data_IF_218288208839
#
_entry.id   IF_218288208839
#
_cell.length_a   1.000
_cell.length_b   1.000
_cell.length_c   1.000
_cell.angle_alpha   90.00
_cell.angle_beta   90.00
_cell.angle_gamma   90.00
#
_symmetry.space_group_name_H-M   'P 1'
#
loop_
_entity.id
_entity.type
_entity.pdbx_description
1 polymer ?
#
# COMPACT_ATOMS: atom_id res chain seq x y z
N UNK A 1 1.28 3.61 12.80
CA UNK A 1 2.59 2.87 11.89
C UNK A 1 2.35 1.18 11.46
N UNK A 2 3.35 0.58 10.17
CA UNK A 2 2.56 -0.36 9.96
C UNK A 2 3.92 -1.41 9.63
N UNK A 3 4.00 -2.45 9.20
CA UNK A 3 5.09 -2.93 8.78
C UNK A 3 5.49 -3.29 7.25
N UNK A 4 4.07 -3.18 6.65
CA UNK A 4 4.01 -3.53 5.19
C UNK A 4 3.61 -5.18 5.20
N UNK A 5 3.68 -5.67 6.03
CA UNK A 5 2.90 -7.01 6.01
C UNK A 5 1.85 -7.25 6.15
N UNK A 6 0.80 -7.43 4.71
CA UNK A 6 0.02 -7.57 4.56
C UNK A 6 -1.05 -8.90 5.29
N UNK A 7 -2.34 -8.64 6.22
CA UNK A 7 -2.70 -9.55 7.20
C UNK A 7 -4.18 -9.35 6.49
N UNK A 8 -4.64 -8.78 5.88
CA UNK A 8 -5.79 -9.33 5.30
C UNK A 8 -6.37 -9.26 3.92
N UNK A 9 -7.31 -9.40 3.34
CA UNK A 9 -7.46 -8.76 1.71
C UNK A 9 -8.83 -8.40 1.72
N UNK A 10 -9.28 -6.97 1.98
CA UNK A 10 -10.70 -6.29 2.04
C UNK A 10 -10.97 -6.18 0.54
N UNK A 11 -12.65 -6.27 0.50
CA UNK A 11 -13.25 -5.82 -0.15
C UNK A 11 -13.84 -4.43 -0.19
N UNK A 12 -14.28 -3.95 -1.05
CA UNK A 12 -14.86 -2.61 -1.70
C UNK A 12 -16.37 -3.17 -1.34
N UNK A 13 -17.58 -2.68 -1.04
CA UNK A 13 -18.94 -3.10 -0.88
C UNK A 13 -19.71 -2.04 -0.96
N UNK A 14 -19.20 -1.05 -1.16
CA UNK A 14 -19.69 0.44 -1.56
C UNK A 14 -18.27 1.45 -1.76
N UNK A 15 -18.57 2.72 -3.04
CA UNK A 15 -17.79 3.81 -3.04
C UNK A 15 -19.10 4.82 -3.77
N UNK A 16 -18.56 6.24 -2.88
CA UNK A 16 -19.20 7.27 -3.38
C UNK A 16 -18.25 8.49 -3.16
N UNK A 17 -18.09 8.90 -4.12
CA UNK A 17 -17.69 9.87 -4.77
C UNK A 17 -17.89 11.43 -4.87
N UNK A 18 -19.05 11.73 -4.09
CA UNK A 18 -19.24 13.34 -4.03
C UNK A 18 -18.66 14.21 -3.60
N UNK A 19 -18.89 14.90 -2.31
CA UNK A 19 -17.94 16.04 -1.92
C UNK A 19 -16.80 15.74 -1.25
N UNK A 20 -16.64 14.53 -0.58
CA UNK A 20 -15.75 13.89 0.37
C UNK A 20 -15.65 11.85 -0.25
N UNK A 21 -15.00 11.31 -1.05
CA UNK A 21 -14.19 10.50 -1.11
C UNK A 21 -14.65 9.27 0.34
N UNK A 22 -15.80 8.87 -0.28
CA UNK A 22 -15.90 7.73 1.09
C UNK A 22 -16.20 6.22 0.09
N UNK A 23 -15.94 5.30 1.05
CA UNK A 23 -15.90 3.80 0.74
C UNK A 23 -16.36 3.06 1.90
N UNK A 24 -17.05 1.55 1.91
CA UNK A 24 -17.46 0.92 3.08
C UNK A 24 -16.63 -0.70 2.06
N UNK A 25 -15.58 -0.72 3.00
CA UNK A 25 -14.77 -1.85 2.92
C UNK A 25 -15.82 -3.26 4.40
N UNK A 26 -15.82 -4.61 3.51
CA UNK A 26 -15.40 -5.90 4.23
C UNK A 26 -14.01 -6.27 4.22
N UNK A 27 -13.83 -6.99 5.32
CA UNK A 27 -12.64 -7.46 5.95
C UNK A 27 -12.98 -8.73 6.99
N UNK A 28 -12.20 -9.75 6.65
CA UNK A 28 -11.62 -10.80 8.27
C UNK A 28 -10.92 -10.40 9.29
N UNK A 29 -10.67 -8.91 9.72
CA UNK A 29 -10.15 -8.59 11.03
C UNK A 29 -11.02 -9.14 11.89
N UNK A 30 -10.84 -9.43 13.38
CA UNK A 30 -11.63 -9.59 14.27
C UNK A 30 -12.33 -8.21 15.01
N UNK A 31 -13.70 -7.96 15.09
CA UNK A 31 -14.08 -6.68 15.00
C UNK A 31 -14.24 -6.50 16.57
N UNK A 32 -14.02 -7.24 17.66
CA UNK A 32 -13.74 -6.40 18.89
C UNK A 32 -12.65 -6.38 19.36
N UNK A 33 -11.54 -6.45 18.36
CA UNK A 33 -10.30 -6.24 18.25
C UNK A 33 -9.50 -5.11 17.36
N UNK A 34 -10.63 -4.36 16.73
CA UNK A 34 -10.70 -3.42 15.68
C UNK A 34 -11.56 -2.49 16.10
N UNK A 35 -10.65 -0.95 17.19
CA UNK A 35 -11.70 -0.10 17.53
C UNK A 35 -12.07 0.91 16.33
N UNK A 36 -13.24 1.81 16.28
CA UNK A 36 -13.80 2.55 16.14
C UNK A 36 -12.35 3.93 15.76
N UNK A 37 -12.42 4.59 15.16
CA UNK A 37 -10.89 5.66 14.93
C UNK A 37 -9.40 5.08 15.13
N UNK A 38 -9.64 3.86 15.04
CA UNK A 38 -7.96 2.90 14.67
C UNK A 38 -7.91 3.14 12.95
N UNK A 39 -6.64 3.42 12.74
CA UNK A 39 -6.19 3.53 11.72
C UNK A 39 -5.90 2.26 11.08
N UNK A 40 -6.38 1.41 9.61
CA UNK A 40 -5.66 0.74 8.99
C UNK A 40 -5.28 0.90 7.55
N UNK A 41 -4.11 0.15 6.98
CA UNK A 41 -3.52 0.71 6.18
C UNK A 41 -4.68 0.07 4.65
N UNK A 42 -4.43 0.64 3.76
CA UNK A 42 -5.73 -0.16 2.54
C UNK A 42 -4.75 0.30 1.57
N UNK A 43 -3.99 -0.78 0.51
CA UNK A 43 -3.19 -0.40 -0.36
C UNK A 43 -2.20 0.16 -0.18
N UNK A 44 -1.52 0.58 1.17
CA UNK A 44 -0.52 1.67 1.53
C UNK A 44 -1.14 2.89 2.25
N UNK A 45 -2.51 3.05 2.34
CA UNK A 45 -3.31 4.26 2.46
C UNK A 45 -3.54 3.90 4.00
N UNK A 46 -3.24 4.98 4.67
CA UNK A 46 -3.60 5.28 6.13
C UNK A 46 -4.59 5.86 6.35
N UNK A 47 -6.20 5.18 6.92
CA UNK A 47 -7.10 5.75 7.14
C UNK A 47 -7.47 5.07 8.48
N UNK A 48 -8.22 6.19 9.00
CA UNK A 48 -9.45 5.95 9.53
C UNK A 48 -10.93 5.43 10.09
N UNK A 49 -10.80 4.12 10.52
CA UNK A 49 -11.99 3.43 10.50
C UNK A 49 -12.89 3.89 10.81
N UNK A 50 -14.34 4.19 10.77
CA UNK A 50 -15.49 4.41 11.37
C UNK A 50 -16.84 3.70 10.77
N UNK A 51 -17.85 4.09 11.45
CA UNK A 51 -19.24 3.29 11.12
C UNK A 51 -19.18 1.57 10.73
N UNK A 52 -18.37 1.28 11.99
CA UNK A 52 -18.56 -0.58 11.81
C UNK A 52 -19.45 -1.03 12.13
N UNK A 53 -19.36 -2.23 11.26
CA UNK A 53 -21.27 -3.40 11.00
C UNK A 53 -20.32 -4.66 11.08
N UNK A 54 -21.31 -5.14 11.78
CA UNK A 54 -20.89 -7.22 11.91
C UNK A 54 -21.36 -7.38 10.06
N UNK A 55 -21.06 -8.37 9.79
CA UNK A 55 -21.34 -9.21 8.83
C UNK A 55 -21.33 -10.49 8.85
N UNK A 56 -21.84 -11.71 7.80
CA UNK A 56 -21.41 -12.82 7.83
C UNK A 56 -20.42 -13.58 8.23
N UNK A 57 -19.36 -12.59 7.24
CA UNK A 57 -18.49 -13.22 7.38
C UNK A 57 -17.03 -12.12 7.96
N UNK A 58 -16.61 -11.88 8.90
CA UNK A 58 -16.02 -10.55 9.52
C UNK A 58 -16.88 -9.20 10.17
N UNK A 59 -16.41 -8.09 9.34
CA UNK A 59 -17.16 -6.81 9.65
C UNK A 59 -16.94 -5.81 8.25
N UNK A 60 -17.80 -4.93 8.34
CA UNK A 60 -17.53 -3.70 6.99
C UNK A 60 -17.38 -2.64 8.20
N UNK A 61 -16.47 -1.65 7.56
CA UNK A 61 -16.51 -0.19 8.27
C UNK A 61 -16.56 0.55 6.89
N UNK A 62 -16.32 1.65 7.03
CA UNK A 62 -16.25 3.19 6.07
C UNK A 62 -15.21 4.24 6.84
N UNK A 63 -14.48 4.47 5.51
CA UNK A 63 -13.17 5.39 5.42
C UNK A 63 -13.62 6.34 4.57
N UNK A 64 -13.02 7.35 4.45
CA UNK A 64 -13.02 8.97 4.31
C UNK A 64 -11.66 9.41 3.68
N UNK A 65 -11.58 9.50 2.26
CA UNK A 65 -10.22 9.78 1.44
C UNK A 65 -10.15 11.36 1.03
N UNK A 66 -9.36 12.12 1.81
CA UNK A 66 -8.87 13.54 1.57
C UNK A 66 -8.74 13.71 -0.16
N UNK A 67 -9.20 14.67 -0.41
CA UNK A 67 -8.69 15.23 -1.99
C UNK A 67 -7.19 15.35 -2.55
N UNK A 68 -6.59 15.50 -1.07
CA UNK A 68 -4.57 15.19 -1.60
C UNK A 68 -4.62 13.98 -1.34
N UNK A 69 -4.98 12.68 -0.56
CA UNK A 69 -4.94 11.75 -0.54
C UNK A 69 -5.18 10.76 -1.89
N UNK A 70 -6.64 11.16 -2.73
CA UNK A 70 -7.16 10.50 -4.04
C UNK A 70 -6.04 10.92 -4.79
N UNK A 71 -5.90 12.26 -5.05
CA UNK A 71 -4.82 12.60 -6.36
C UNK A 71 -3.27 12.21 -6.06
N UNK A 72 -2.70 11.33 -4.93
CA UNK A 72 -1.08 11.13 -4.99
C UNK A 72 -1.46 9.17 -5.00
N UNK A 73 -2.41 8.87 -5.12
CA UNK A 73 -2.62 7.32 -5.08
C UNK A 73 -3.68 6.92 -6.22
N UNK A 74 -3.47 5.56 -6.23
CA UNK A 74 -4.31 4.80 -7.11
C UNK A 74 -6.16 4.41 -7.01
N UNK A 75 -6.31 4.73 -6.05
CA UNK A 75 -7.21 5.12 -5.37
C UNK A 75 -8.64 5.33 -7.01
N UNK A 76 -8.12 6.51 -7.57
CA UNK A 76 -9.30 6.83 -8.96
C UNK A 76 -8.07 7.19 -9.90
N UNK A 77 -7.31 7.82 -9.74
CA UNK A 77 -6.57 7.44 -11.27
C UNK A 77 -5.75 6.59 -11.89
N UNK A 78 -6.28 5.04 -11.83
CA UNK A 78 -5.75 4.33 -12.35
C UNK A 78 -6.38 3.28 -13.01
N UNK A 79 -6.01 2.02 -14.32
CA UNK A 79 -6.59 1.14 -14.38
C UNK A 79 -7.57 0.20 -13.39
N UNK A 80 -7.17 0.14 -12.03
CA UNK A 80 -8.43 -0.49 -11.74
C UNK A 80 -8.51 0.41 -10.08
N UNK A 81 -9.62 1.71 -10.61
CA UNK A 81 -9.37 2.13 -9.28
C UNK A 81 -10.74 1.69 -8.16
N UNK A 82 -10.43 2.32 -7.17
CA UNK A 82 -11.22 2.16 -6.50
C UNK A 82 -13.08 2.01 -6.48
N UNK A 83 -13.68 0.56 -6.90
CA UNK A 83 -15.14 0.64 -7.35
C UNK A 83 -15.15 -0.62 -6.45
N UNK A 84 -16.58 -1.04 -6.63
CA UNK A 84 -17.38 -2.11 -5.83
C UNK A 84 -16.82 -2.91 -6.30
N UNK A 85 -16.51 -3.96 -5.49
CA UNK A 85 -16.13 -5.44 -5.62
C UNK A 85 -14.44 -5.95 -5.86
N UNK A 86 -13.75 -4.18 -5.76
CA UNK A 86 -12.33 -4.42 -5.95
C UNK A 86 -12.05 -4.38 -4.46
N UNK A 87 -10.45 -5.88 -4.99
CA UNK A 87 -9.62 -6.44 -3.83
C UNK A 87 -9.32 -5.26 -2.99
N UNK A 88 -8.47 -5.17 -1.73
CA UNK A 88 -7.67 -3.95 -0.92
C UNK A 88 -6.79 -4.85 -0.38
N UNK A 89 -5.32 -4.72 -0.21
CA UNK A 89 -4.56 -5.07 1.12
C UNK A 89 -4.51 -4.31 2.20
N UNK A 90 -4.85 -5.03 3.22
CA UNK A 90 -5.21 -4.63 4.62
C UNK A 90 -3.97 -5.18 5.67
N UNK A 91 -3.94 -4.14 6.06
CA UNK A 91 -2.97 -3.97 7.40
C UNK A 91 -3.77 -3.11 8.81
N UNK A 92 -3.57 -4.13 9.68
CA UNK A 92 -3.54 -3.12 11.18
C UNK A 92 -2.48 -2.45 11.51
N UNK A 93 -2.69 -1.64 12.44
CA UNK A 93 -1.92 -0.56 13.23
C UNK A 93 -0.98 -1.47 13.85
N UNK A 94 0.88 -1.22 13.61
CA UNK A 94 1.34 -1.96 15.25
C UNK A 94 0.83 -1.55 16.24
N UNK A 95 0.64 -2.58 17.00
CA UNK A 95 0.52 -2.63 18.58
C UNK A 95 2.47 -2.51 19.48
N UNK A 96 2.38 -1.92 20.58
CA UNK A 96 3.64 -1.82 20.72
C UNK A 96 3.95 -3.45 21.50
N UNK A 97 5.28 -3.96 21.68
CA UNK A 97 5.74 -5.65 21.06
C UNK A 97 5.43 -6.34 19.92
N UNK A 98 4.96 -5.74 19.26
CA UNK A 98 4.68 -6.21 18.17
C UNK A 98 5.67 -6.45 17.45
N UNK A 99 5.93 -7.59 16.44
CA UNK A 99 7.11 -7.96 15.16
C UNK A 99 7.39 -6.99 14.44
N UNK A 100 8.38 -6.32 13.93
CA UNK A 100 8.58 -5.39 13.14
C UNK A 100 9.64 -6.49 11.69
N UNK A 101 8.55 -7.16 11.30
CA UNK A 101 8.67 -7.98 10.00
C UNK A 101 9.16 -7.60 8.58
N UNK A 102 8.50 -6.29 8.53
CA UNK A 102 9.41 -5.65 7.28
C UNK A 102 9.84 -4.54 7.57
N UNK A 103 9.50 -3.11 7.39
CA UNK A 103 10.29 -2.03 7.69
C UNK A 103 9.23 -1.14 7.94
N UNK A 104 9.51 0.10 8.39
CA UNK A 104 8.82 1.26 9.10
C UNK A 104 7.91 1.75 8.14
N UNK A 105 6.30 1.24 7.72
CA UNK A 105 5.41 2.22 7.01
C UNK A 105 4.80 2.88 7.54
N UNK A 106 4.58 4.17 6.83
CA UNK A 106 3.56 5.08 8.07
C UNK A 106 2.01 4.95 7.42
N UNK A 107 1.96 4.40 6.16
CA UNK A 107 0.62 4.76 5.21
C UNK A 107 0.71 6.44 4.88
N UNK A 108 1.63 6.74 4.48
CA UNK A 108 1.48 8.38 3.64
C UNK A 108 2.48 7.77 2.38
N UNK A 109 1.57 8.06 0.92
CA UNK A 109 1.73 7.36 -0.20
C UNK A 109 2.99 8.74 -1.13
N UNK A 110 3.78 8.53 -0.92
CA UNK A 110 4.74 9.89 -1.93
C UNK A 110 4.58 9.98 -3.52
N UNK A 111 3.80 8.80 -3.92
CA UNK A 111 3.34 8.75 -5.14
C UNK A 111 3.08 7.65 -5.91
N UNK A 112 2.93 7.10 -7.12
CA UNK A 112 2.48 6.14 -7.73
C UNK A 112 3.62 5.30 -8.81
N UNK A 113 3.84 4.71 -8.74
CA UNK A 113 5.05 3.53 -9.43
C UNK A 113 3.84 2.74 -10.26
N UNK A 114 4.39 2.21 -11.58
CA UNK A 114 3.77 1.57 -12.78
C UNK A 114 4.11 0.35 -13.28
N UNK A 115 3.83 -0.62 -13.12
CA UNK A 115 4.38 -2.15 -13.21
C UNK A 115 4.34 -2.06 -14.93
N UNK A 116 5.46 -2.52 -15.47
CA UNK A 116 6.53 -2.26 -16.81
C UNK A 116 7.10 -3.27 -17.16
N UNK A 117 7.79 -3.90 -16.51
CA UNK A 117 7.82 -5.58 -16.82
C UNK A 117 7.22 -6.61 -15.76
N UNK A 118 6.87 -7.92 -16.16
CA UNK A 118 6.62 -8.96 -15.10
C UNK A 118 7.32 -10.28 -16.07
N UNK A 119 8.74 -10.87 -14.89
CA UNK A 119 9.48 -11.81 -15.54
C UNK A 119 9.30 -12.83 -15.01
N UNK A 120 9.31 -14.27 -15.23
CA UNK A 120 9.77 -15.27 -13.97
C UNK A 120 10.53 -15.82 -13.85
N UNK A 121 11.38 -15.90 -12.42
CA UNK A 121 12.39 -16.40 -11.94
C UNK A 121 12.24 -17.19 -10.91
N UNK A 122 12.96 -18.10 -11.36
CA UNK A 122 12.28 -19.58 -10.60
C UNK A 122 10.96 -19.45 -10.54
N UNK A 123 10.83 -19.52 -8.83
CA UNK A 123 9.35 -19.70 -8.34
C UNK A 123 8.57 -18.53 -7.75
N UNK A 124 9.75 -16.78 -8.36
CA UNK A 124 9.20 -15.99 -8.08
C UNK A 124 9.24 -14.85 -9.36
N UNK A 125 8.49 -14.37 -9.01
CA UNK A 125 8.23 -13.01 -10.35
C UNK A 125 8.74 -11.80 -10.08
N UNK A 126 10.15 -11.77 -10.67
CA UNK A 126 11.05 -10.46 -10.77
C UNK A 126 9.94 -8.83 -11.33
N UNK A 127 9.25 -8.36 -10.80
CA UNK A 127 8.80 -7.13 -11.71
C UNK A 127 9.42 -5.56 -11.48
N UNK A 128 9.28 -5.19 -12.63
CA UNK A 128 9.89 -3.70 -13.00
C UNK A 128 8.99 -2.79 -12.45
N UNK A 129 9.33 -1.76 -11.92
CA UNK A 129 8.48 -0.67 -11.80
C UNK A 129 9.37 1.10 -12.18
N UNK A 130 8.50 1.66 -12.87
CA UNK A 130 9.23 3.07 -13.15
C UNK A 130 8.12 3.43 -12.26
N UNK A 131 9.21 4.81 -11.56
CA UNK A 131 8.70 5.59 -10.55
C UNK A 131 9.14 7.25 -10.68
N UNK A 132 8.37 8.04 -10.45
CA UNK A 132 8.42 9.24 -10.75
C UNK A 132 9.87 9.89 -10.09
N UNK A 133 10.68 10.74 -11.31
CA UNK A 133 11.87 11.35 -11.38
C UNK A 133 12.33 11.85 -9.88
N UNK A 134 11.58 12.35 -9.38
CA UNK A 134 11.66 13.03 -7.86
C UNK A 134 11.33 12.20 -6.92
N UNK A 135 11.57 11.06 -6.90
CA UNK A 135 11.56 9.64 -6.28
C UNK A 135 12.00 8.87 -6.06
N UNK A 136 13.38 8.76 -7.07
CA UNK A 136 14.38 7.85 -7.31
C UNK A 136 15.74 7.91 -6.33
N UNK A 137 15.84 9.16 -6.26
CA UNK A 137 16.90 9.06 -5.08
C UNK A 137 16.64 8.65 -3.68
N UNK A 138 15.64 8.69 -3.48
CA UNK A 138 15.13 7.50 -1.99
C UNK A 138 15.11 6.20 -2.57
N UNK A 139 15.36 5.37 -3.57
CA UNK A 139 14.99 4.40 -3.62
C UNK A 139 16.42 3.88 -3.62
N UNK A 140 17.00 2.79 -3.26
CA UNK A 140 18.37 2.26 -2.86
C UNK A 140 17.90 0.26 -2.91
N UNK A 141 19.35 0.54 -3.87
CA UNK A 141 19.53 -1.62 -4.17
C UNK A 141 19.85 -2.19 -2.63
N UNK A 142 18.89 -2.74 -2.48
CA UNK A 142 18.56 -3.38 -1.16
C UNK A 142 18.04 -3.21 -0.02
N UNK A 143 17.87 -1.29 -0.21
CA UNK A 143 17.17 -0.70 0.74
C UNK A 143 15.44 -1.61 0.67
N UNK A 144 14.43 -0.96 1.07
CA UNK A 144 13.63 -1.27 1.38
C UNK A 144 12.12 -0.28 0.88
N UNK A 145 10.46 -0.95 0.49
CA UNK A 145 9.91 0.15 -0.49
C UNK A 145 8.54 -0.55 0.02
N UNK A 146 7.89 -0.09 0.03
CA UNK A 146 6.29 -0.54 0.48
C UNK A 146 5.62 0.16 -1.31
N UNK A 147 5.03 -0.70 -1.51
CA UNK A 147 3.88 -1.04 -3.01
C UNK A 147 2.79 -1.59 -2.32
N UNK A 148 1.32 -0.80 -2.86
CA UNK A 148 0.08 -1.19 -2.37
C UNK A 148 0.27 -1.51 -0.79
N UNK A 149 1.09 -0.86 0.05
CA UNK A 149 1.29 -1.40 1.47
C UNK A 149 1.92 -2.65 1.96
N UNK A 150 2.67 -3.17 0.80
CA UNK A 150 3.46 -4.46 0.60
C UNK A 150 4.97 -4.01 0.95
N UNK A 151 5.48 -4.47 2.19
CA UNK A 151 7.08 -4.36 2.31
C UNK A 151 7.76 -5.13 1.44
N UNK A 152 8.57 -4.54 0.34
CA UNK A 152 9.32 -5.27 -0.42
C UNK A 152 11.08 -5.06 -0.53
N UNK A 153 11.99 -5.60 -0.81
CA UNK A 153 13.28 -5.63 -0.85
C UNK A 153 13.79 -5.07 -2.54
N UNK A 154 14.02 -3.94 -2.66
CA UNK A 154 14.58 -3.57 -3.89
C UNK A 154 15.90 -4.00 -4.08
N UNK A 155 15.81 -5.05 -5.72
CA UNK A 155 16.60 -5.52 -6.45
C UNK A 155 17.51 -4.89 -7.11
N UNK A 156 17.53 -3.78 -7.60
CA UNK A 156 18.10 -3.19 -8.38
C UNK A 156 17.59 -2.25 -8.98
N UNK A 157 17.99 -0.94 -9.32
CA UNK A 157 17.85 0.48 -9.35
C UNK A 157 18.24 0.61 -10.59
N UNK A 158 17.84 1.58 -11.90
CA UNK A 158 18.37 2.24 -12.73
C UNK A 158 17.57 2.93 -13.53
N UNK A 159 18.08 4.53 -13.30
CA UNK A 159 17.45 5.60 -13.69
C UNK A 159 16.12 5.82 -13.08
N UNK A 160 15.05 5.99 -13.60
CA UNK A 160 13.51 6.11 -13.01
C UNK A 160 12.70 4.42 -12.51
N UNK A 161 13.59 3.24 -13.17
CA UNK A 161 13.17 2.10 -12.96
C UNK A 161 13.73 1.03 -11.34
N UNK A 162 13.16 0.50 -10.84
CA UNK A 162 13.67 -0.24 -9.64
C UNK A 162 12.53 -1.91 -9.81
N UNK A 163 13.60 -2.85 -9.22
CA UNK A 163 13.02 -4.34 -9.21
C UNK A 163 12.76 -4.36 -8.16
N UNK A 164 11.63 -5.51 -7.71
CA UNK A 164 11.54 -6.24 -6.86
C UNK A 164 11.05 -7.83 -7.45
N UNK A 165 10.95 -8.57 -6.35
CA UNK A 165 10.87 -10.03 -6.58
C UNK A 165 9.07 -10.20 -5.52
N UNK A 166 8.37 -10.74 -6.14
CA UNK A 166 7.77 -11.01 -5.60
C UNK A 166 7.52 -12.82 -5.35
N UNK A 167 7.39 -13.27 -4.54
CA UNK A 167 7.57 -14.83 -3.83
C UNK A 167 5.81 -15.22 -3.72
N UNK A 168 5.85 -16.93 -4.16
CA UNK A 168 4.59 -17.62 -4.08
C UNK A 168 3.60 -17.06 -2.70
N UNK A 169 3.92 -17.19 -1.55
CA UNK A 169 3.42 -16.78 -0.39
C UNK A 169 3.01 -15.06 -0.86
N UNK A 170 3.89 -14.42 -0.82
CA UNK A 170 3.22 -12.89 -1.17
C UNK A 170 2.29 -12.87 -1.99
N UNK A 171 1.86 -13.11 -3.31
CA UNK A 171 0.95 -13.51 -4.03
C UNK A 171 -0.28 -14.39 -3.20
N UNK A 172 -0.66 -15.18 -2.78
CA UNK A 172 -1.40 -16.02 -2.07
C UNK A 172 -1.81 -14.79 -0.72
N UNK A 173 -1.20 -14.32 -0.19
CA UNK A 173 -1.99 -13.69 0.80
C UNK A 173 -2.43 -12.23 0.26
N UNK A 174 -1.90 -11.42 -0.52
CA UNK A 174 -2.16 -10.40 -1.20
C UNK A 174 -2.73 -9.82 -2.39
N UNK A 175 -3.05 -9.07 -2.85
CA UNK A 175 -3.38 -8.50 -4.52
C UNK A 175 -2.81 -8.73 -5.50
N UNK A 176 -1.20 -9.17 -5.09
CA UNK A 176 -0.10 -9.32 -6.05
C UNK A 176 -0.65 -10.63 -7.20
N UNK A 177 -1.14 -10.89 -6.84
CA UNK A 177 -1.90 -12.31 -7.87
C UNK A 177 -2.68 -11.71 -8.84
N UNK A 178 -3.14 -10.63 -8.83
CA UNK A 178 -4.16 -10.05 -9.81
C UNK A 178 -2.98 -8.80 -10.42
N UNK A 179 -1.96 -8.69 -10.07
CA UNK A 179 -1.27 -7.37 -11.11
C UNK A 179 -1.27 -7.61 -12.76
N UNK A 180 -0.88 -6.77 -13.46
CA UNK A 180 -0.82 -6.98 -14.72
C UNK A 180 -0.06 -6.00 -14.89
N UNK A 181 0.76 -6.11 -16.19
CA UNK A 181 1.57 -4.67 -16.76
C UNK A 181 0.58 -3.90 -17.08
N UNK A 182 1.42 -2.68 -16.68
CA UNK A 182 0.61 -1.36 -16.45
C UNK A 182 -0.04 -0.96 -15.91
N UNK A 183 -0.33 -1.57 -14.47
CA UNK A 183 -0.92 -1.20 -13.53
C UNK A 183 -0.57 -0.30 -12.64
N UNK A 184 -1.17 0.51 -11.62
CA UNK A 184 -0.45 1.48 -10.63
C UNK A 184 -0.71 0.95 -9.30
N UNK A 185 -0.04 1.32 -8.71
CA UNK A 185 0.86 1.27 -7.66
C UNK A 185 0.90 2.27 -6.83
N UNK A 186 0.19 2.05 -5.09
CA UNK A 186 1.04 3.16 -4.24
C UNK A 186 2.11 2.98 -3.80
N UNK A 187 2.85 4.38 -3.69
CA UNK A 187 4.18 3.91 -3.50
C UNK A 187 4.13 4.87 -2.20
N UNK A 188 5.13 3.96 -1.47
CA UNK A 188 5.75 5.19 0.09
C UNK A 188 7.18 4.67 -0.42
N UNK A 189 8.37 5.59 0.06
CA UNK A 189 9.64 5.68 0.28
C UNK A 189 10.43 4.94 1.90
N UNK A 190 10.85 4.48 1.87
CA UNK A 190 11.43 4.16 3.40
C UNK A 190 11.81 5.22 4.25
N UNK A 191 10.97 5.33 5.57
CA UNK A 191 10.88 6.70 6.24
C UNK A 191 11.89 6.98 6.31
N UNK A 192 12.85 6.58 6.40
CA UNK A 192 14.69 7.25 6.25
C UNK A 192 15.37 7.66 5.76
N UNK A 193 15.09 7.58 4.31
CA UNK A 193 15.34 8.13 3.39
C UNK A 193 14.78 9.34 3.38
N UNK A 194 13.68 9.39 3.56
CA UNK A 194 12.89 11.12 3.38
C UNK A 194 13.36 12.10 5.12
N UNK A 195 13.90 11.54 6.13
CA UNK A 195 14.40 12.28 6.87
C UNK A 195 15.72 12.45 6.74
N UNK A 196 16.57 11.62 6.03
CA UNK A 196 18.11 12.11 5.53
C UNK A 196 18.03 12.67 4.34
N UNK A 197 17.20 13.39 3.78
CA UNK A 197 16.83 14.22 2.47
C UNK A 197 16.78 15.40 3.17
N UNK A 198 15.86 15.43 4.34
CA UNK A 198 15.50 16.78 4.57
C UNK A 198 16.74 17.55 5.64
N UNK A 199 17.29 16.81 6.57
CA UNK A 199 18.24 17.32 7.21
C UNK A 199 19.25 17.67 6.05
N UNK A 200 19.69 16.48 4.87
CA UNK A 200 20.96 17.28 4.29
C UNK A 200 20.40 19.35 3.53
N UNK A 201 19.33 18.90 2.93
CA UNK A 201 18.98 20.13 2.59
C UNK A 201 18.98 21.25 3.30
N UNK A 202 18.72 20.99 4.79
CA UNK A 202 18.83 21.91 6.13
C UNK A 202 20.12 22.45 6.77
N UNK A 203 20.90 21.76 5.65
CA UNK A 203 22.74 21.88 6.15
C UNK A 203 23.43 22.69 4.97
N UNK A 204 22.70 23.03 3.64
CA UNK A 204 23.10 24.15 2.90
C UNK A 204 22.18 25.68 3.48
#
# INVERSE_FOLDING_TARGET
MFTGLITDVGRLVSVNKSNIFNARIVCNFNYDNTLEGASICHDGVCLTIFNKKIETNGFSYEVEVSNETVSKTNIVNSKKPWVIGKKINLEKSLKIGDELGGHIVTGHIDGVAKLVNCEKVDKSDKLTFECPENLTKFIAKKGSIALNGTSLTVNDVNENFFTVNIIPHTKQVTTWAESSIGDIFNLEIDLLARYLDRLQVARI
#
